data_IF_441790841029
#
_entry.id   IF_441790841029
#
_cell.length_a   1.000
_cell.length_b   1.000
_cell.length_c   1.000
_cell.angle_alpha   90.00
_cell.angle_beta   90.00
_cell.angle_gamma   90.00
#
_symmetry.space_group_name_H-M   'P 1'
#
loop_
_entity.id
_entity.type
_entity.pdbx_description
1 polymer ?
#
# COMPACT_ATOMS: atom_id res chain seq x y z
N UNK A 1 -10.97 14.28 -6.66
CA UNK A 1 -10.33 13.91 -6.37
C UNK A 1 -10.27 12.20 -6.68
N UNK A 2 -9.70 11.56 -7.32
CA UNK A 2 -9.63 10.18 -7.76
C UNK A 2 -10.70 9.10 -6.57
N UNK A 3 -11.11 8.28 -6.78
CA UNK A 3 -11.58 7.69 -6.00
C UNK A 3 -10.80 6.46 -5.40
N UNK A 4 -10.41 6.04 -4.01
CA UNK A 4 -9.11 5.60 -3.54
C UNK A 4 -9.12 3.85 -4.27
N UNK A 5 -10.49 3.69 -4.45
CA UNK A 5 -10.72 1.89 -4.99
C UNK A 5 -10.50 2.40 -6.25
N UNK A 6 -10.45 3.17 -6.79
CA UNK A 6 -9.96 3.30 -8.55
C UNK A 6 -8.42 3.15 -8.47
N UNK A 7 -7.88 3.99 -7.52
CA UNK A 7 -6.51 4.20 -6.86
C UNK A 7 -5.97 2.33 -7.28
N UNK A 8 -6.19 2.10 -6.04
CA UNK A 8 -5.95 0.63 -5.99
C UNK A 8 -6.07 -0.18 -7.23
N UNK A 9 -7.52 -0.40 -7.50
CA UNK A 9 -7.21 -0.95 -8.86
C UNK A 9 -6.53 -0.75 -9.86
N UNK A 10 -6.40 0.49 -10.57
CA UNK A 10 -5.08 1.08 -11.19
C UNK A 10 -3.98 0.32 -10.97
N UNK A 11 -3.24 0.67 -9.55
CA UNK A 11 -2.04 0.09 -8.74
C UNK A 11 -2.09 -1.26 -8.86
N UNK A 12 -3.15 -2.58 -8.55
CA UNK A 12 -3.13 -3.54 -8.37
C UNK A 12 -2.91 -4.18 -9.98
N UNK A 13 -3.42 -3.58 -11.09
CA UNK A 13 -3.78 -3.81 -12.36
C UNK A 13 -2.32 -3.60 -13.12
N UNK A 14 -1.71 -2.53 -12.64
CA UNK A 14 -0.19 -2.81 -12.81
C UNK A 14 1.38 -3.58 -12.58
N UNK A 15 0.83 -3.97 -10.90
CA UNK A 15 1.40 -5.02 -10.40
C UNK A 15 1.01 -6.75 -10.76
N UNK A 16 0.14 -6.88 -11.39
CA UNK A 16 -0.26 -7.91 -11.79
C UNK A 16 0.26 -8.43 -12.86
N UNK A 17 0.12 -7.09 -13.90
CA UNK A 17 1.10 -7.36 -15.15
C UNK A 17 2.37 -7.84 -15.13
N UNK A 18 3.37 -7.77 -13.99
CA UNK A 18 4.54 -8.10 -13.45
C UNK A 18 4.25 -9.62 -11.95
N UNK A 19 3.23 -9.82 -12.57
CA UNK A 19 3.16 -11.44 -11.88
C UNK A 19 3.13 -11.02 -10.34
N UNK A 20 2.63 -9.88 -9.75
CA UNK A 20 2.80 -9.44 -8.11
C UNK A 20 1.80 -8.86 -7.89
N UNK A 21 0.46 -9.67 -8.10
CA UNK A 21 -0.35 -8.65 -7.20
C UNK A 21 -0.66 -8.23 -5.85
N UNK A 22 -1.43 -6.99 -5.35
CA UNK A 22 -1.62 -6.77 -4.01
C UNK A 22 -2.15 -7.76 -2.96
N UNK A 23 -1.68 -7.94 -2.33
CA UNK A 23 -2.36 -8.75 -1.17
C UNK A 23 -3.06 -7.80 -0.56
N UNK A 24 -4.21 -7.86 0.27
CA UNK A 24 -5.25 -7.37 0.89
C UNK A 24 -4.26 -6.11 1.83
N UNK A 25 -4.00 -6.82 2.48
CA UNK A 25 -3.02 -5.93 3.55
C UNK A 25 -2.35 -4.70 2.83
N UNK A 26 -1.85 -4.80 1.96
CA UNK A 26 -0.94 -3.82 1.28
C UNK A 26 -2.19 -2.66 0.37
N UNK A 27 -3.26 -3.62 0.29
CA UNK A 27 -4.41 -2.66 -0.32
C UNK A 27 -4.86 -1.95 0.69
N UNK A 28 -5.09 -2.42 1.73
CA UNK A 28 -6.02 -1.65 3.32
C UNK A 28 -4.91 -0.34 3.38
N UNK A 29 -2.94 -0.72 3.96
CA UNK A 29 -2.43 0.18 4.04
C UNK A 29 -2.56 1.41 2.84
N UNK A 30 -3.32 1.34 1.28
CA UNK A 30 -3.27 1.86 0.65
C UNK A 30 -4.18 2.99 0.93
N UNK A 31 -5.59 2.25 1.27
CA UNK A 31 -6.81 2.86 1.55
C UNK A 31 -6.54 3.88 2.65
N UNK A 32 -5.72 3.48 3.84
CA UNK A 32 -5.76 4.24 5.24
C UNK A 32 -4.34 5.23 4.87
N UNK A 33 -3.32 5.30 4.00
CA UNK A 33 -2.72 6.33 3.95
C UNK A 33 -3.78 7.75 2.79
N UNK A 34 -4.34 6.74 1.69
CA UNK A 34 -5.12 8.14 1.24
C UNK A 34 -5.86 8.40 1.77
N UNK A 35 -6.70 7.82 2.85
CA UNK A 35 -8.12 8.77 4.01
C UNK A 35 -7.34 9.56 4.94
N UNK A 36 -6.42 10.02 4.82
CA UNK A 36 -5.56 10.44 5.81
C UNK A 36 -5.87 9.74 7.20
N UNK A 37 -6.03 8.89 7.67
CA UNK A 37 -5.63 8.29 8.97
C UNK A 37 -4.27 7.94 9.37
N UNK A 38 -3.22 7.43 8.39
CA UNK A 38 -1.96 7.16 8.99
C UNK A 38 -1.15 8.54 8.27
N UNK A 39 -0.12 8.99 8.28
CA UNK A 39 0.63 10.00 7.62
C UNK A 39 1.68 8.89 6.61
N UNK A 40 1.96 9.08 5.32
CA UNK A 40 2.90 8.29 4.74
C UNK A 40 3.86 8.17 5.13
N UNK A 41 5.03 8.75 5.96
CA UNK A 41 6.15 7.92 6.37
C UNK A 41 5.81 7.77 7.37
N UNK A 42 4.90 7.74 8.64
CA UNK A 42 4.39 6.51 9.33
C UNK A 42 4.40 5.27 8.78
N UNK A 43 3.75 5.15 8.18
CA UNK A 43 3.43 3.74 6.77
C UNK A 43 4.50 3.36 6.53
N UNK A 44 5.69 3.89 5.55
CA UNK A 44 6.40 3.70 5.09
C UNK A 44 7.56 2.99 6.30
N UNK A 45 7.71 3.57 7.24
CA UNK A 45 8.43 3.90 8.83
C UNK A 45 7.79 2.04 9.44
N UNK A 46 6.57 1.99 9.11
CA UNK A 46 6.12 0.28 9.89
C UNK A 46 6.45 -0.94 9.05
N UNK A 47 5.76 -0.69 7.61
CA UNK A 47 6.40 -1.80 6.34
C UNK A 47 8.40 -1.94 6.63
N UNK A 48 8.67 -0.51 6.94
CA UNK A 48 10.31 -1.17 6.52
C UNK A 48 10.72 -2.09 8.00
N UNK A 49 10.54 -1.21 8.95
CA UNK A 49 10.22 -2.09 10.92
C UNK A 49 10.46 -3.71 10.28
N UNK A 50 8.54 -3.68 9.78
CA UNK A 50 8.31 -5.12 9.96
C UNK A 50 9.25 -5.70 8.95
N UNK A 51 9.90 -5.35 7.72
CA UNK A 51 10.66 -6.38 6.90
C UNK A 51 12.05 -6.09 6.77
N UNK A 52 12.30 -5.63 8.41
CA UNK A 52 13.97 -5.39 8.82
C UNK A 52 14.07 -6.21 9.51
N UNK A 53 15.06 -7.37 9.32
CA UNK A 53 15.72 -8.46 9.97
C UNK A 53 16.69 -7.69 11.09
N UNK A 54 16.38 -7.85 12.41
CA UNK A 54 17.62 -7.41 13.08
C UNK A 54 18.72 -8.13 13.49
N UNK A 55 19.98 -7.69 12.90
CA UNK A 55 21.18 -8.65 13.45
C UNK A 55 21.57 -8.05 14.98
#
# INVERSE_FOLDING_TARGET
MKDIEQIIKEVNGTMVIEGMHLREDDKERIRICLSNKVSFEKMKKRIIEKHTVKV
#
